data_IF_506227033123
#
_entry.id   IF_506227033123
#
_cell.length_a   1.000
_cell.length_b   1.000
_cell.length_c   1.000
_cell.angle_alpha   90.00
_cell.angle_beta   90.00
_cell.angle_gamma   90.00
#
_symmetry.space_group_name_H-M   'P 1'
#
loop_
_entity.id
_entity.type
_entity.pdbx_description
1 polymer ?
#
# COMPACT_ATOMS: atom_id res chain seq x y z
N UNK A 1 -77.01 -0.48 77.05
CA UNK A 1 -77.73 0.79 77.65
C UNK A 1 -76.79 2.24 77.38
N UNK A 2 -77.34 3.16 76.66
CA UNK A 2 -76.39 4.41 75.67
C UNK A 2 -75.34 3.92 74.70
N UNK A 3 -75.10 4.39 73.75
CA UNK A 3 -75.86 5.18 73.17
C UNK A 3 -75.08 5.84 71.80
N UNK A 4 -76.19 6.53 71.16
CA UNK A 4 -76.13 6.65 69.68
C UNK A 4 -75.06 7.51 68.85
N UNK A 5 -74.38 7.11 67.97
CA UNK A 5 -74.46 8.17 66.51
C UNK A 5 -74.44 7.30 65.26
N UNK A 6 -74.83 7.54 64.32
CA UNK A 6 -74.66 8.68 63.14
C UNK A 6 -73.18 8.12 62.90
N UNK A 7 -73.22 8.12 61.46
CA UNK A 7 -73.95 8.21 60.36
C UNK A 7 -73.45 9.11 59.05
N UNK A 8 -73.50 8.31 57.18
CA UNK A 8 -72.11 9.26 56.29
C UNK A 8 -72.09 8.07 55.27
N UNK A 9 -72.86 8.56 54.28
CA UNK A 9 -72.67 7.68 53.21
C UNK A 9 -71.95 8.90 52.27
N UNK A 10 -71.05 8.32 51.28
CA UNK A 10 -69.80 9.19 50.59
C UNK A 10 -69.33 8.69 49.06
N UNK A 11 -69.66 8.56 48.50
CA UNK A 11 -69.58 8.16 46.54
C UNK A 11 -68.48 8.26 46.00
N UNK A 12 -67.81 7.57 45.12
CA UNK A 12 -67.31 7.13 44.26
C UNK A 12 -65.92 8.32 43.95
N UNK A 13 -65.16 7.88 44.00
CA UNK A 13 -63.40 8.84 43.53
C UNK A 13 -62.62 7.55 42.11
N UNK A 14 -63.42 7.07 41.63
CA UNK A 14 -63.26 6.43 40.12
C UNK A 14 -62.56 7.07 39.44
N UNK A 15 -61.54 7.67 39.65
CA UNK A 15 -60.68 8.85 38.28
C UNK A 15 -59.17 8.65 38.53
N UNK A 16 -59.16 7.72 37.21
CA UNK A 16 -57.90 7.85 36.59
C UNK A 16 -56.62 8.56 36.62
N UNK A 17 -55.60 8.18 37.43
CA UNK A 17 -53.75 8.55 37.52
C UNK A 17 -53.24 8.43 36.10
N UNK A 18 -53.88 9.47 34.65
CA UNK A 18 -53.58 9.07 33.16
C UNK A 18 -52.73 10.09 33.06
N UNK A 19 -51.43 10.64 34.18
CA UNK A 19 -50.86 11.32 33.52
C UNK A 19 -49.59 11.31 33.86
N UNK A 20 -49.12 9.91 34.29
CA UNK A 20 -47.64 9.08 35.04
C UNK A 20 -46.92 8.68 33.49
N UNK A 21 -47.49 8.72 32.00
CA UNK A 21 -46.51 8.56 31.35
C UNK A 21 -46.57 9.67 30.16
N UNK A 22 -45.43 10.42 30.54
CA UNK A 22 -45.33 11.70 29.21
C UNK A 22 -44.44 11.34 28.52
N UNK A 23 -44.29 10.03 27.93
CA UNK A 23 -43.77 9.63 26.55
C UNK A 23 -44.42 9.99 25.04
N UNK A 24 -44.42 11.02 24.53
CA UNK A 24 -44.21 11.85 23.51
C UNK A 24 -43.42 11.07 22.70
N UNK A 25 -43.98 10.63 21.52
CA UNK A 25 -43.20 9.24 20.92
C UNK A 25 -42.51 10.26 19.49
N UNK A 26 -42.75 11.55 19.21
CA UNK A 26 -42.41 12.39 18.35
C UNK A 26 -41.18 12.99 18.63
N UNK A 27 -40.87 12.92 20.12
CA UNK A 27 -39.62 13.39 20.50
C UNK A 27 -38.50 12.42 19.89
N UNK A 28 -37.66 13.33 18.78
CA UNK A 28 -36.90 12.63 18.13
C UNK A 28 -35.16 12.59 19.05
N UNK A 29 -35.05 11.14 19.40
CA UNK A 29 -34.27 10.80 20.73
C UNK A 29 -32.80 11.37 20.53
N UNK A 30 -32.65 12.80 19.85
CA UNK A 30 -31.13 13.17 19.67
C UNK A 30 -29.93 12.35 20.43
N UNK A 31 -29.07 11.84 19.55
CA UNK A 31 -28.28 10.83 19.84
C UNK A 31 -27.35 11.22 20.97
N UNK A 32 -27.29 11.08 22.36
CA UNK A 32 -26.44 11.67 23.24
C UNK A 32 -25.12 12.00 22.77
N UNK A 33 -24.30 10.58 22.25
CA UNK A 33 -23.10 11.08 21.37
C UNK A 33 -22.49 11.70 20.82
N UNK A 34 -23.69 12.09 20.09
CA UNK A 34 -23.51 13.39 19.11
C UNK A 34 -23.33 14.93 19.92
N UNK A 35 -23.29 14.67 21.08
CA UNK A 35 -23.41 16.16 21.98
C UNK A 35 -21.72 15.76 22.75
N UNK A 36 -21.18 14.93 22.34
CA UNK A 36 -19.92 14.78 23.09
C UNK A 36 -18.85 15.79 22.14
N UNK A 37 -18.03 16.21 22.83
CA UNK A 37 -16.85 16.92 21.92
C UNK A 37 -15.77 15.87 21.58
N UNK A 38 -15.53 15.03 21.79
CA UNK A 38 -15.05 13.64 21.60
C UNK A 38 -15.30 12.77 20.82
N UNK A 39 -16.72 12.71 19.97
CA UNK A 39 -17.38 12.46 19.59
C UNK A 39 -16.87 12.53 17.97
N UNK A 40 -16.57 11.04 17.00
CA UNK A 40 -15.77 11.36 15.94
C UNK A 40 -16.58 9.93 14.60
N UNK A 41 -16.50 10.37 13.75
CA UNK A 41 -17.55 9.10 12.84
C UNK A 41 -16.01 8.24 12.20
N UNK A 42 -16.32 7.21 12.61
CA UNK A 42 -15.34 5.87 12.14
C UNK A 42 -15.48 4.67 11.66
N UNK A 43 -15.09 3.87 11.08
CA UNK A 43 -15.62 2.40 10.56
C UNK A 43 -14.41 1.62 10.47
N UNK A 44 -14.47 0.23 11.55
CA UNK A 44 -14.22 -0.37 10.91
C UNK A 44 -13.73 -1.64 10.08
N UNK A 45 -12.75 -1.60 9.25
CA UNK A 45 -12.58 -2.06 8.03
C UNK A 45 -12.16 -3.48 7.79
N UNK A 46 -11.92 -4.67 7.46
CA UNK A 46 -11.22 -5.59 6.89
C UNK A 46 -10.53 -5.10 5.73
N UNK A 47 -9.18 -6.39 5.40
CA UNK A 47 -8.36 -6.09 4.09
C UNK A 47 -9.04 -5.95 3.08
N UNK A 48 -9.71 -6.68 2.78
CA UNK A 48 -10.57 -6.93 1.57
C UNK A 48 -11.35 -5.68 1.21
N UNK A 49 -12.28 -5.12 2.25
CA UNK A 49 -12.80 -3.71 2.06
C UNK A 49 -11.77 -2.50 2.16
N UNK A 50 -10.77 -2.19 3.15
CA UNK A 50 -9.61 -1.48 2.36
C UNK A 50 -9.15 -1.44 1.35
N UNK A 51 -8.82 -2.93 0.46
CA UNK A 51 -8.24 -3.55 -1.01
C UNK A 51 -9.46 -2.47 -1.71
N UNK A 52 -10.74 -2.32 -1.49
CA UNK A 52 -11.48 -2.33 -2.18
C UNK A 52 -11.59 -0.64 -2.65
N UNK A 53 -12.20 -0.06 -1.29
CA UNK A 53 -11.66 0.82 -0.75
C UNK A 53 -10.35 2.17 -1.71
N UNK A 54 -8.97 1.44 -1.75
CA UNK A 54 -7.97 2.06 -2.13
C UNK A 54 -8.26 2.15 -3.75
N UNK A 55 -8.61 0.55 -4.28
CA UNK A 55 -8.89 0.10 -5.76
C UNK A 55 -10.15 1.32 -6.48
N UNK A 56 -11.19 1.36 -5.51
CA UNK A 56 -11.73 2.72 -6.20
C UNK A 56 -10.84 4.10 -6.40
N UNK A 57 -10.50 4.54 -5.25
CA UNK A 57 -9.86 5.78 -5.52
C UNK A 57 -8.93 5.33 -7.22
N UNK A 58 -7.87 4.69 -6.89
CA UNK A 58 -7.35 4.29 -8.07
C UNK A 58 -7.47 4.33 -9.38
N UNK A 59 -9.01 3.72 -9.49
CA UNK A 59 -9.69 3.81 -11.05
C UNK A 59 -10.43 5.51 -10.93
N UNK A 60 -11.02 5.37 -10.12
CA UNK A 60 -11.68 7.28 -10.20
C UNK A 60 -10.02 8.31 -10.51
N UNK A 61 -8.89 7.84 -10.01
CA UNK A 61 -7.74 8.70 -11.02
C UNK A 61 -7.40 8.32 -12.11
N UNK A 62 -7.34 6.84 -12.13
CA UNK A 62 -6.97 6.17 -13.46
C UNK A 62 -8.05 6.34 -15.11
N UNK A 63 -8.95 6.70 -14.66
CA UNK A 63 -10.08 7.45 -15.63
C UNK A 63 -10.17 8.66 -15.55
N UNK A 64 -10.00 9.34 -14.37
CA UNK A 64 -10.08 10.85 -14.24
C UNK A 64 -8.86 11.57 -15.82
N UNK A 65 -7.76 10.83 -15.80
CA UNK A 65 -6.46 11.28 -16.15
C UNK A 65 -6.06 10.27 -17.24
N UNK A 66 -6.40 9.32 -17.57
CA UNK A 66 -6.51 8.47 -18.81
C UNK A 66 -5.08 7.53 -18.61
N UNK A 67 -4.59 6.92 -17.09
CA UNK A 67 -3.11 6.50 -16.98
C UNK A 67 -3.73 5.08 -16.68
N UNK A 68 -2.58 4.05 -16.22
CA UNK A 68 -2.70 2.65 -16.12
C UNK A 68 -2.86 2.68 -14.52
N UNK A 69 -3.50 2.19 -13.91
CA UNK A 69 -3.58 1.29 -12.43
C UNK A 69 -2.24 1.94 -11.24
N UNK A 70 -1.49 0.95 -12.01
CA UNK A 70 0.44 1.56 -11.95
C UNK A 70 0.70 2.64 -11.24
N UNK A 71 0.20 3.01 -12.39
CA UNK A 71 0.59 4.79 -12.53
C UNK A 71 -0.07 5.49 -11.68
N UNK A 72 -1.48 5.55 -11.63
CA UNK A 72 -2.24 5.65 -10.52
C UNK A 72 -1.85 5.82 -9.47
N UNK A 73 -1.35 4.90 -8.84
CA UNK A 73 -1.08 4.07 -7.72
C UNK A 73 0.42 5.13 -7.52
N UNK A 74 1.16 4.99 -8.12
CA UNK A 74 2.37 6.16 -7.86
C UNK A 74 1.62 7.65 -7.55
N UNK A 75 0.86 7.45 -8.43
CA UNK A 75 0.74 9.24 -8.54
C UNK A 75 -0.03 9.69 -7.18
N UNK A 76 -0.78 8.62 -6.71
CA UNK A 76 -1.76 8.66 -5.10
C UNK A 76 -0.76 8.77 -4.05
N UNK A 77 0.14 8.31 -4.27
CA UNK A 77 1.25 7.82 -2.63
C UNK A 77 2.33 9.13 -2.91
N UNK A 78 2.66 9.59 -3.87
CA UNK A 78 3.83 11.21 -3.91
C UNK A 78 2.84 12.10 -4.20
N UNK A 79 1.39 11.85 -3.94
CA UNK A 79 0.56 13.39 -3.99
C UNK A 79 -0.37 12.82 -2.29
N UNK A 80 -0.48 12.57 -1.72
CA UNK A 80 -0.75 12.17 -0.40
C UNK A 80 -2.36 12.12 -0.29
N UNK A 81 -2.68 11.08 -1.50
CA UNK A 81 -3.99 11.02 -2.11
C UNK A 81 -5.28 11.91 -1.93
N UNK A 82 -4.41 13.23 -2.67
CA UNK A 82 -5.29 14.16 -2.56
C UNK A 82 -5.52 13.97 -4.67
N UNK A 83 -6.62 13.57 -4.61
CA UNK A 83 -6.90 13.63 -6.31
C UNK A 83 -7.24 14.80 -7.10
N UNK A 84 -7.67 15.95 -6.52
CA UNK A 84 -8.45 16.97 -6.94
C UNK A 84 -7.14 17.63 -7.29
N UNK A 85 -6.07 17.58 -6.47
CA UNK A 85 -4.67 17.98 -6.74
C UNK A 85 -4.31 17.63 -8.15
N UNK A 86 -4.00 16.19 -7.85
CA UNK A 86 -3.48 15.48 -8.71
C UNK A 86 -3.74 16.19 -10.31
N UNK A 87 -5.40 15.46 -10.48
CA UNK A 87 -6.05 16.15 -11.64
C UNK A 87 -6.37 17.23 -12.13
N UNK A 88 -6.02 18.49 -11.46
CA UNK A 88 -5.60 19.68 -12.01
C UNK A 88 -4.11 19.86 -11.98
N UNK A 89 -2.97 19.43 -11.39
CA UNK A 89 -1.76 19.79 -11.57
C UNK A 89 -1.85 18.63 -13.19
N UNK A 90 -2.24 17.62 -13.07
CA UNK A 90 -2.25 16.90 -14.74
C UNK A 90 -2.51 18.12 -15.31
N UNK A 91 -3.68 18.17 -15.10
CA UNK A 91 -4.30 18.60 -16.97
C UNK A 91 -3.95 20.68 -16.85
N UNK A 92 -3.10 20.70 -15.88
CA UNK A 92 -1.51 21.99 -16.30
C UNK A 92 -0.71 21.55 -17.08
N UNK A 93 0.32 20.56 -16.11
CA UNK A 93 1.21 20.29 -16.55
C UNK A 93 1.40 18.51 -16.23
N UNK A 94 0.96 17.40 -17.36
CA UNK A 94 1.09 16.37 -17.00
C UNK A 94 3.21 15.90 -16.71
N UNK A 95 3.46 16.92 -17.25
CA UNK A 95 5.20 16.42 -17.94
C UNK A 95 5.90 16.91 -16.17
N UNK A 96 5.89 17.98 -15.72
CA UNK A 96 5.86 18.40 -14.20
C UNK A 96 5.58 17.65 -13.04
N UNK A 97 4.21 17.13 -12.97
CA UNK A 97 3.67 16.00 -12.05
C UNK A 97 4.44 14.83 -12.13
N UNK A 98 4.57 14.51 -13.18
CA UNK A 98 5.29 13.38 -13.35
C UNK A 98 6.35 12.84 -12.85
N UNK A 99 7.20 14.33 -13.25
CA UNK A 99 8.45 14.26 -13.26
C UNK A 99 8.86 14.50 -11.02
N UNK A 100 8.08 15.31 -10.71
CA UNK A 100 7.63 15.50 -9.46
C UNK A 100 7.48 14.25 -8.76
N UNK A 101 6.58 13.44 -9.54
CA UNK A 101 6.23 12.23 -8.87
C UNK A 101 7.33 10.61 -9.03
N UNK A 102 8.49 11.95 -9.12
CA UNK A 102 9.57 10.51 -9.38
C UNK A 102 9.01 9.31 -10.96
N UNK A 103 8.97 9.76 -12.20
CA UNK A 103 8.04 9.35 -12.76
C UNK A 103 8.57 9.92 -14.00
N UNK A 104 9.49 9.45 -14.79
CA UNK A 104 10.06 10.40 -16.52
C UNK A 104 8.93 9.95 -17.49
N UNK A 105 8.74 11.25 -17.95
CA UNK A 105 7.91 10.93 -19.02
C UNK A 105 7.90 10.21 -20.35
N UNK A 106 7.31 9.79 -21.05
CA UNK A 106 7.47 9.66 -22.53
C UNK A 106 7.23 10.84 -23.57
N UNK A 107 8.49 10.81 -23.82
CA UNK A 107 8.75 12.10 -25.05
C UNK A 107 7.62 11.38 -26.12
N UNK A 108 7.22 12.57 -26.76
CA UNK A 108 6.24 12.00 -28.05
C UNK A 108 7.25 11.45 -29.02
N UNK A 109 7.06 11.05 -29.97
CA UNK A 109 8.27 10.55 -30.75
C UNK A 109 7.94 11.41 -32.40
N UNK A 110 8.57 12.41 -32.15
CA UNK A 110 9.04 12.91 -33.46
C UNK A 110 8.47 12.29 -34.67
N UNK A 111 7.42 12.42 -35.12
CA UNK A 111 7.15 11.80 -36.27
C UNK A 111 7.31 12.19 -37.72
N UNK A 112 8.37 12.04 -37.88
CA UNK A 112 8.68 12.19 -39.44
C UNK A 112 9.36 11.50 -39.93
N UNK A 113 9.22 10.21 -40.31
CA UNK A 113 9.71 9.09 -40.98
C UNK A 113 8.42 7.76 -40.88
N UNK A 114 7.76 7.40 -41.61
CA UNK A 114 6.48 6.64 -41.91
C UNK A 114 7.23 5.41 -42.03
N UNK A 115 7.88 4.60 -41.14
CA UNK A 115 7.86 2.90 -41.73
C UNK A 115 7.83 2.40 -40.23
N UNK A 116 6.61 1.38 -40.34
CA UNK A 116 6.22 0.88 -39.59
C UNK A 116 7.31 0.41 -37.82
N UNK A 117 6.58 0.46 -36.89
CA UNK A 117 6.86 0.17 -35.58
C UNK A 117 5.45 0.34 -34.97
N UNK A 118 5.03 -0.79 -34.42
CA UNK A 118 3.70 -0.91 -34.02
C UNK A 118 3.45 -0.10 -32.58
N UNK A 119 2.72 1.16 -32.43
CA UNK A 119 2.41 1.27 -30.98
C UNK A 119 1.12 0.24 -30.60
N UNK A 120 1.57 -0.50 -29.45
CA UNK A 120 1.05 -0.91 -28.33
C UNK A 120 0.89 -0.33 -26.68
N UNK A 121 -0.10 0.85 -26.76
CA UNK A 121 -0.12 1.46 -25.33
C UNK A 121 -1.63 1.68 -25.77
N UNK A 122 -2.64 0.53 -26.13
CA UNK A 122 -4.16 1.09 -26.14
C UNK A 122 -4.91 -0.09 -25.78
N UNK A 123 -5.90 -0.16 -24.70
CA UNK A 123 -6.06 -1.28 -23.94
C UNK A 123 -7.02 -2.28 -25.08
N UNK A 124 -6.87 -3.93 -24.96
CA UNK A 124 -7.48 -4.89 -25.24
C UNK A 124 -8.44 -5.46 -24.45
N UNK A 125 -9.72 -4.14 -24.29
CA UNK A 125 -11.04 -5.43 -23.49
C UNK A 125 -11.18 -6.07 -24.10
N UNK A 126 -11.71 -7.55 -23.54
CA UNK A 126 -11.99 -8.54 -24.43
C UNK A 126 -13.07 -9.55 -23.18
N UNK A 127 -14.36 -9.18 -23.43
CA UNK A 127 -15.89 -10.02 -22.67
C UNK A 127 -16.07 -11.35 -23.42
N UNK A 128 -15.84 -11.95 -22.67
CA UNK A 128 -16.01 -13.49 -23.03
C UNK A 128 -16.70 -14.46 -22.10
N UNK A 129 -18.25 -14.15 -21.92
CA UNK A 129 -18.82 -15.56 -21.07
C UNK A 129 -18.68 -16.97 -21.11
N UNK A 130 -17.93 -17.27 -19.90
CA UNK A 130 -18.51 -18.70 -19.97
C UNK A 130 -18.87 -19.19 -18.75
N UNK A 131 -20.22 -19.27 -18.18
CA UNK A 131 -20.07 -19.38 -16.97
C UNK A 131 -19.97 -21.58 -16.84
N UNK A 132 -20.10 -21.71 -15.84
CA UNK A 132 -20.75 -23.55 -15.35
C UNK A 132 -20.22 -23.71 -13.73
N UNK A 133 -20.76 -23.34 -13.01
CA UNK A 133 -20.94 -24.40 -11.53
C UNK A 133 -19.91 -24.69 -10.75
N UNK A 134 -19.55 -24.53 -9.41
CA UNK A 134 -19.84 -25.46 -8.00
C UNK A 134 -18.38 -26.46 -7.78
N UNK A 135 -18.38 -26.71 -6.53
CA UNK A 135 -17.70 -27.67 -5.32
C UNK A 135 -17.75 -28.59 -5.53
N UNK A 136 -17.44 -29.48 -4.57
CA UNK A 136 -16.62 -29.45 -3.59
C UNK A 136 -15.20 -30.55 -3.84
N UNK A 137 -14.31 -30.85 -2.53
CA UNK A 137 -13.18 -31.78 -2.36
C UNK A 137 -13.44 -33.26 -2.38
N UNK A 138 -13.09 -34.54 -2.23
CA UNK A 138 -12.94 -35.02 -1.27
C UNK A 138 -11.39 -35.56 -1.29
N UNK A 139 -10.97 -36.45 -0.16
CA UNK A 139 -9.71 -36.64 1.00
C UNK A 139 -8.94 -37.85 0.26
N UNK A 140 -8.06 -38.50 0.40
CA UNK A 140 -7.15 -39.65 1.07
C UNK A 140 -7.17 -40.75 -0.40
N UNK A 141 -6.86 -41.92 -0.21
CA UNK A 141 -5.41 -41.70 0.61
C UNK A 141 -4.26 -43.11 -0.87
N UNK A 142 -2.94 -42.89 -0.52
CA UNK A 142 -2.25 -43.70 -0.66
C UNK A 142 -1.60 -44.34 -2.47
N UNK A 143 -0.69 -44.80 -3.13
CA UNK A 143 0.85 -45.36 -1.64
C UNK A 143 1.91 -45.79 -2.74
N UNK A 144 3.23 -44.97 -2.50
CA UNK A 144 4.31 -45.96 -3.50
C UNK A 144 4.19 -46.96 -4.80
N UNK A 145 5.24 -46.21 -5.65
CA UNK A 145 6.71 -46.20 -5.68
C UNK A 145 7.06 -46.05 -6.85
N UNK A 146 8.54 -45.88 -7.35
CA UNK A 146 10.03 -45.11 -7.04
C UNK A 146 10.98 -44.96 -8.05
N UNK A 147 11.98 -44.22 -7.33
CA UNK A 147 13.07 -43.73 -8.62
C UNK A 147 12.96 -42.50 -9.15
N UNK A 148 13.79 -41.64 -9.49
CA UNK A 148 15.48 -41.78 -9.49
C UNK A 148 15.62 -40.34 -9.46
N UNK A 149 17.48 -40.07 -9.07
CA UNK A 149 18.10 -38.83 -8.46
C UNK A 149 17.88 -38.09 -10.29
N UNK A 150 17.79 -36.80 -10.64
CA UNK A 150 18.95 -36.36 -11.02
C UNK A 150 19.43 -34.57 -10.09
N UNK A 151 19.96 -34.42 -10.74
CA UNK A 151 20.90 -33.18 -10.14
C UNK A 151 20.79 -31.83 -10.02
N UNK A 152 21.30 -31.08 -9.59
CA UNK A 152 21.47 -29.22 -10.00
C UNK A 152 22.06 -29.67 -11.57
N UNK A 153 21.55 -28.87 -12.07
CA UNK A 153 22.65 -28.35 -13.14
C UNK A 153 23.19 -27.12 -12.89
N UNK A 154 24.82 -27.20 -12.76
CA UNK A 154 25.57 -25.97 -12.76
C UNK A 154 25.69 -25.00 -13.77
N UNK A 155 25.61 -24.04 -14.07
CA UNK A 155 25.73 -23.48 -14.97
C UNK A 155 27.64 -22.44 -15.13
N UNK A 156 28.53 -23.68 -16.02
CA UNK A 156 29.89 -23.37 -15.86
C UNK A 156 29.78 -23.31 -17.58
N UNK A 157 31.11 -22.49 -18.12
CA UNK A 157 31.68 -22.61 -18.91
C UNK A 157 30.67 -22.46 -20.48
N UNK A 158 31.21 -21.92 -21.21
CA UNK A 158 32.61 -21.11 -21.60
C UNK A 158 32.47 -19.79 -22.18
N UNK A 159 33.90 -18.76 -21.80
CA UNK A 159 33.87 -17.85 -22.80
C UNK A 159 35.63 -17.85 -22.72
N UNK A 160 36.42 -18.02 -23.55
CA UNK A 160 37.96 -18.37 -24.04
C UNK A 160 38.50 -17.48 -25.07
N UNK A 161 39.26 -16.77 -25.30
CA UNK A 161 39.88 -16.48 -26.21
C UNK A 161 39.46 -14.65 -27.17
N UNK A 162 39.96 -14.12 -26.73
CA UNK A 162 39.87 -12.97 -27.84
C UNK A 162 39.21 -12.52 -28.41
N UNK A 163 38.54 -11.01 -28.64
CA UNK A 163 40.05 -10.07 -28.52
C UNK A 163 39.66 -8.86 -27.20
N UNK A 164 41.17 -8.39 -27.41
CA UNK A 164 41.46 -7.21 -26.45
C UNK A 164 40.88 -5.84 -26.88
N UNK A 165 39.30 -5.34 -26.21
CA UNK A 165 39.05 -3.19 -26.75
C UNK A 165 39.22 -2.74 -25.35
N UNK A 166 39.76 -1.96 -24.68
CA UNK A 166 39.71 -1.65 -23.57
C UNK A 166 39.02 0.12 -23.90
N UNK A 167 37.65 -0.77 -23.11
CA UNK A 167 36.32 0.55 -23.39
C UNK A 167 36.64 1.54 -22.61
N UNK A 168 37.40 2.48 -22.37
CA UNK A 168 37.76 3.67 -21.77
C UNK A 168 36.79 4.78 -21.73
N UNK A 169 36.18 4.77 -20.13
CA UNK A 169 34.89 5.76 -19.52
C UNK A 169 34.96 7.21 -20.68
N UNK A 170 33.61 7.43 -21.66
CA UNK A 170 33.28 9.08 -21.79
C UNK A 170 32.18 8.60 -22.40
N UNK A 171 31.02 9.71 -22.25
CA UNK A 171 29.77 10.43 -23.08
C UNK A 171 30.00 10.01 -24.38
N UNK A 172 28.81 8.77 -24.74
CA UNK A 172 27.94 8.41 -25.98
C UNK A 172 27.47 9.04 -26.22
N UNK A 173 27.58 9.95 -26.80
CA UNK A 173 26.10 10.88 -27.90
C UNK A 173 25.88 10.66 -29.24
N UNK A 174 25.32 9.80 -29.64
CA UNK A 174 24.73 9.37 -30.94
C UNK A 174 24.03 10.61 -31.68
N UNK A 175 25.29 10.32 -33.02
CA UNK A 175 24.97 11.22 -33.79
C UNK A 175 25.33 11.14 -35.47
N UNK A 176 23.98 10.71 -36.06
CA UNK A 176 24.05 10.46 -37.62
C UNK A 176 25.49 9.91 -38.36
N UNK A 177 24.96 8.97 -39.74
CA UNK A 177 25.04 9.04 -40.73
C UNK A 177 26.47 8.34 -41.45
N UNK A 178 25.98 7.38 -41.48
CA UNK A 178 26.59 6.71 -42.56
C UNK A 178 25.68 5.57 -43.68
N UNK A 179 26.26 5.51 -44.92
CA UNK A 179 25.06 4.48 -45.79
C UNK A 179 25.11 3.15 -45.87
N UNK A 180 24.53 2.13 -45.61
CA UNK A 180 24.11 1.28 -46.14
C UNK A 180 25.56 0.08 -46.88
N UNK A 181 25.89 -0.98 -46.12
CA UNK A 181 26.00 -2.56 -46.51
C UNK A 181 25.26 -3.27 -45.61
N UNK A 182 24.97 -3.86 -46.40
CA UNK A 182 23.95 -5.03 -45.64
C UNK A 182 24.71 -6.36 -44.82
N UNK A 183 24.97 -6.50 -43.15
CA UNK A 183 25.08 -7.34 -42.39
C UNK A 183 24.63 -7.02 -41.15
N UNK A 184 23.41 -7.68 -40.96
CA UNK A 184 22.70 -7.84 -39.68
C UNK A 184 23.51 -7.63 -38.31
N UNK A 185 24.59 -6.53 -37.78
CA UNK A 185 25.02 -6.58 -36.69
C UNK A 185 24.45 -5.94 -35.95
N UNK A 186 23.62 -7.38 -34.70
CA UNK A 186 22.67 -7.11 -33.81
C UNK A 186 23.62 -7.19 -32.54
N UNK A 187 24.41 -5.93 -32.43
CA UNK A 187 24.93 -5.43 -31.39
C UNK A 187 25.02 -5.72 -29.77
N UNK A 188 25.34 -7.21 -29.25
CA UNK A 188 24.88 -7.51 -28.00
C UNK A 188 25.11 -6.29 -27.11
N UNK A 189 24.13 -6.06 -26.13
CA UNK A 189 23.53 -4.68 -25.12
C UNK A 189 24.49 -5.88 -24.35
N UNK A 190 25.81 -5.40 -23.34
CA UNK A 190 25.77 -6.65 -22.05
C UNK A 190 25.07 -5.10 -20.98
N UNK A 191 24.51 -6.32 -20.17
CA UNK A 191 23.75 -6.09 -18.93
C UNK A 191 24.95 -4.83 -18.05
N UNK A 192 24.83 -3.96 -17.24
CA UNK A 192 25.50 -2.99 -16.76
C UNK A 192 26.52 -3.52 -15.20
N UNK A 193 25.16 -4.28 -15.24
CA UNK A 193 25.37 -4.93 -13.81
C UNK A 193 26.19 -6.20 -13.59
N UNK A 194 25.86 -7.03 -14.41
CA UNK A 194 26.47 -8.26 -14.16
C UNK A 194 27.11 -8.91 -15.81
N UNK A 195 27.83 -7.59 -16.47
CA UNK A 195 28.00 -7.43 -17.76
C UNK A 195 27.86 -8.57 -18.77
N UNK A 196 26.94 -9.68 -18.40
CA UNK A 196 26.61 -10.74 -19.18
C UNK A 196 25.75 -10.22 -20.51
N UNK A 197 26.09 -10.71 -21.68
CA UNK A 197 25.41 -9.80 -22.89
C UNK A 197 23.65 -10.34 -22.62
N UNK A 198 23.04 -9.23 -23.57
CA UNK A 198 22.00 -9.42 -23.25
C UNK A 198 20.57 -9.56 -24.68
N UNK A 199 19.25 -10.73 -25.07
CA UNK A 199 18.93 -10.28 -25.93
C UNK A 199 17.85 -9.35 -25.22
N UNK A 200 17.46 -8.54 -26.76
CA UNK A 200 16.13 -7.88 -26.28
C UNK A 200 14.28 -8.70 -25.65
N UNK A 201 14.47 -9.27 -25.26
CA UNK A 201 13.69 -10.35 -24.84
C UNK A 201 14.04 -10.84 -23.45
N UNK A 202 15.14 -10.57 -22.93
CA UNK A 202 16.34 -11.33 -22.03
C UNK A 202 16.04 -9.89 -20.69
N UNK A 203 15.88 -8.54 -21.12
CA UNK A 203 16.08 -7.12 -20.52
C UNK A 203 14.72 -6.33 -20.24
N UNK A 204 15.46 -5.66 -19.28
CA UNK A 204 13.58 -4.92 -19.40
C UNK A 204 14.45 -3.42 -18.72
N UNK A 205 13.25 -2.39 -19.05
CA UNK A 205 13.50 -1.15 -18.74
C UNK A 205 12.82 -0.11 -18.34
N UNK A 206 12.92 0.61 -16.98
CA UNK A 206 12.19 1.75 -16.83
C UNK A 206 11.74 3.19 -17.88
N UNK A 207 10.83 3.49 -17.83
CA UNK A 207 10.71 5.08 -18.38
C UNK A 207 12.07 5.89 -18.56
N UNK A 208 12.69 5.31 -17.62
CA UNK A 208 14.21 5.97 -17.32
C UNK A 208 14.49 5.84 -18.73
N UNK A 209 14.80 4.64 -19.38
CA UNK A 209 15.39 4.58 -20.24
C UNK A 209 16.39 3.50 -20.15
N UNK A 210 16.67 3.44 -18.80
CA UNK A 210 18.17 2.42 -17.98
C UNK A 210 17.80 0.87 -18.25
N UNK A 211 18.27 -0.04 -18.88
CA UNK A 211 18.02 -1.23 -19.40
C UNK A 211 18.90 -2.32 -18.53
N UNK A 212 18.55 -3.23 -17.77
CA UNK A 212 19.72 -4.53 -17.43
C UNK A 212 18.60 -5.70 -17.51
N UNK A 213 19.53 -6.88 -16.94
CA UNK A 213 18.86 -8.06 -17.83
C UNK A 213 17.41 -8.43 -16.70
N UNK A 214 16.59 -9.46 -16.77
CA UNK A 214 15.68 -10.08 -16.13
C UNK A 214 15.86 -10.43 -14.87
N UNK A 215 17.29 -10.95 -14.80
CA UNK A 215 18.12 -11.72 -13.85
C UNK A 215 18.44 -10.67 -12.62
N UNK A 216 18.93 -9.81 -13.56
CA UNK A 216 19.83 -8.65 -12.25
C UNK A 216 18.26 -7.70 -11.52
N UNK A 217 17.23 -7.36 -12.29
CA UNK A 217 15.86 -7.10 -11.91
C UNK A 217 15.31 -8.42 -11.01
N UNK A 218 14.91 -9.10 -11.15
CA UNK A 218 14.69 -10.12 -10.36
C UNK A 218 15.69 -10.22 -9.21
N UNK A 219 16.41 -10.72 -8.94
CA UNK A 219 17.53 -10.23 -7.52
C UNK A 219 17.37 -8.92 -6.70
N UNK A 220 17.55 -7.58 -7.71
CA UNK A 220 17.18 -6.50 -6.97
C UNK A 220 15.94 -6.48 -6.55
N UNK A 221 14.90 -6.99 -6.89
CA UNK A 221 13.50 -6.89 -6.01
C UNK A 221 13.81 -7.36 -4.96
N UNK A 222 13.90 -8.97 -5.40
CA UNK A 222 14.15 -9.54 -4.18
C UNK A 222 14.72 -9.33 -2.81
N UNK A 223 16.13 -8.64 -2.86
CA UNK A 223 16.80 -7.98 -2.13
C UNK A 223 16.28 -6.67 -1.73
N UNK A 224 15.12 -6.03 -2.18
CA UNK A 224 14.49 -4.67 -1.69
C UNK A 224 13.34 -5.07 -1.20
N UNK A 225 12.51 -6.24 -1.24
CA UNK A 225 11.08 -6.30 -1.16
C UNK A 225 11.44 -7.57 0.20
N UNK A 226 12.38 -8.02 0.27
CA UNK A 226 13.55 -8.69 2.09
C UNK A 226 13.63 -7.64 2.56
N UNK A 227 14.19 -6.65 2.21
CA UNK A 227 14.33 -5.44 3.50
C UNK A 227 13.12 -4.61 3.62
N UNK A 228 11.82 -5.45 3.05
CA UNK A 228 10.76 -3.96 3.23
C UNK A 228 10.34 -3.16 2.62
N UNK A 229 10.95 -2.74 1.77
CA UNK A 229 11.17 -1.49 0.42
C UNK A 229 10.02 -2.43 -1.04
N UNK A 230 8.56 -1.50 -1.12
CA UNK A 230 8.18 -1.88 -1.92
C UNK A 230 7.42 -0.97 -3.16
N UNK A 231 6.92 -0.21 -2.46
CA UNK A 231 5.99 0.95 -3.42
C UNK A 231 7.27 2.05 -3.45
N UNK A 232 8.70 2.24 -3.05
CA UNK A 232 9.60 3.06 -3.26
C UNK A 232 10.87 2.32 -3.71
N UNK A 233 10.72 1.16 -4.46
CA UNK A 233 12.00 1.14 -5.15
C UNK A 233 11.79 1.70 -6.29
N UNK A 234 13.31 2.08 -6.67
CA UNK A 234 13.97 2.91 -7.59
C UNK A 234 14.21 2.26 -8.83
N UNK A 235 15.29 2.91 -9.85
CA UNK A 235 15.86 2.43 -10.88
C UNK A 235 17.41 1.95 -10.50
N UNK A 236 17.64 0.39 -10.64
CA UNK A 236 19.17 -0.06 -10.14
C UNK A 236 20.70 1.31 -11.19
N UNK A 237 19.97 1.90 -11.69
CA UNK A 237 21.30 3.33 -12.01
C UNK A 237 21.98 4.23 -11.25
N UNK A 238 22.85 4.59 -11.06
CA UNK A 238 23.28 5.35 -10.41
C UNK A 238 22.98 6.44 -10.49
N UNK A 239 22.02 7.66 -9.53
CA UNK A 239 21.33 8.47 -9.69
C UNK A 239 20.30 8.77 -10.52
N UNK A 240 19.54 7.82 -10.53
CA UNK A 240 18.70 7.61 -11.54
C UNK A 240 17.30 7.23 -9.99
N UNK A 241 16.39 8.63 -9.40
CA UNK A 241 15.22 8.18 -8.74
C UNK A 241 14.16 7.81 -9.17
N UNK A 242 13.87 6.97 -10.34
CA UNK A 242 12.83 6.93 -11.13
C UNK A 242 12.17 5.09 -10.49
N UNK A 243 10.77 5.67 -10.14
CA UNK A 243 10.41 4.90 -9.47
C UNK A 243 9.75 3.53 -10.07
N UNK A 244 9.99 2.24 -9.86
CA UNK A 244 9.41 1.39 -10.45
C UNK A 244 7.87 0.66 -10.27
N UNK A 245 6.82 1.13 -11.40
CA UNK A 245 5.61 0.71 -10.69
C UNK A 245 5.24 -0.63 -10.68
N UNK A 246 3.99 -0.84 -10.11
CA UNK A 246 3.79 -2.35 -9.92
C UNK A 246 3.68 -3.55 -11.05
N UNK A 247 3.44 -2.94 -12.42
CA UNK A 247 3.17 -3.56 -13.40
C UNK A 247 5.06 -3.86 -14.03
N UNK A 248 5.69 -3.09 -13.34
CA UNK A 248 7.06 -3.33 -14.08
C UNK A 248 7.53 -4.97 -12.74
N UNK A 249 7.61 -4.24 -11.80
CA UNK A 249 7.96 -5.26 -10.57
C UNK A 249 7.26 -6.44 -10.64
N UNK A 250 5.85 -6.70 -10.47
CA UNK A 250 5.52 -8.32 -10.56
C UNK A 250 5.59 -9.01 -11.45
N UNK A 251 5.91 -8.78 -12.67
CA UNK A 251 5.89 -10.05 -13.80
C UNK A 251 7.47 -10.33 -13.71
N UNK A 252 8.41 -9.80 -13.12
CA UNK A 252 9.61 -10.23 -12.99
C UNK A 252 10.28 -10.75 -11.63
N UNK A 253 8.73 -10.68 -10.88
CA UNK A 253 9.16 -11.76 -9.48
C UNK A 253 8.93 -13.52 -9.58
N UNK A 254 9.90 -14.01 -9.89
CA UNK A 254 9.63 -15.34 -10.74
C UNK A 254 8.75 -16.58 -9.30
N UNK A 255 9.57 -16.31 -7.77
CA UNK A 255 9.02 -16.78 -6.55
C UNK A 255 8.01 -16.32 -6.21
N UNK A 256 6.77 -16.90 -5.83
CA UNK A 256 5.63 -16.73 -5.46
C UNK A 256 5.81 -16.33 -4.43
N UNK A 257 6.30 -16.48 -3.19
CA UNK A 257 6.42 -16.63 -1.86
C UNK A 257 6.97 -14.55 -1.93
N UNK A 258 7.86 -14.10 -2.70
CA UNK A 258 8.01 -12.87 -3.03
C UNK A 258 7.00 -12.27 -3.52
N UNK A 259 6.40 -12.44 -4.49
CA UNK A 259 5.18 -11.86 -5.01
C UNK A 259 3.97 -11.41 -3.68
N UNK A 260 3.89 -11.99 -3.15
CA UNK A 260 2.91 -12.47 -1.78
C UNK A 260 3.44 -11.15 -0.89
N UNK A 261 5.29 -11.46 -0.34
CA UNK A 261 5.54 -10.59 0.49
C UNK A 261 5.20 -8.99 0.00
N UNK A 262 5.57 -9.08 -1.62
CA UNK A 262 5.28 -7.17 -1.77
C UNK A 262 3.84 -6.96 -2.16
N UNK A 263 3.14 -7.70 -2.58
CA UNK A 263 1.69 -6.99 -2.19
C UNK A 263 1.08 -7.07 -0.42
N UNK A 264 2.08 -7.69 -0.17
CA UNK A 264 1.69 -7.96 1.66
C UNK A 264 2.11 -6.13 2.28
N UNK A 265 3.53 -5.82 1.67
CA UNK A 265 4.05 -4.50 2.15
C UNK A 265 3.28 -3.46 1.56
N UNK A 266 3.09 -3.73 0.09
CA UNK A 266 2.74 -2.53 -0.74
C UNK A 266 1.31 -2.08 0.19
N UNK A 267 0.08 -2.95 0.24
CA UNK A 267 -1.15 -2.79 0.86
C UNK A 267 -0.76 -2.45 2.14
N UNK A 268 0.11 -2.38 3.07
CA UNK A 268 0.68 -1.54 4.34
C UNK A 268 1.10 -0.44 3.91
N UNK A 269 2.31 -0.28 2.73
CA UNK A 269 2.39 1.34 2.81
C UNK A 269 1.21 1.78 2.03
N UNK A 270 0.87 1.37 1.16
CA UNK A 270 -0.84 2.09 0.95
C UNK A 270 -1.84 2.87 1.74
N UNK A 271 -2.03 1.89 2.76
CA UNK A 271 -2.64 1.78 4.16
C UNK A 271 -2.10 3.13 5.12
N UNK A 272 -0.59 2.77 5.15
CA UNK A 272 0.36 3.88 6.06
C UNK A 272 0.12 5.26 5.35
N UNK A 273 -0.13 5.46 3.72
CA UNK A 273 0.25 6.65 3.58
C UNK A 273 -1.06 7.23 3.12
N UNK A 274 -2.62 6.34 3.37
CA UNK A 274 -3.74 7.19 3.21
C UNK A 274 -4.08 8.30 4.54
N UNK A 275 -4.26 9.48 4.34
CA UNK A 275 -4.85 10.30 5.04
C UNK A 275 -5.82 9.80 6.07
N UNK A 276 -7.01 9.07 5.56
CA UNK A 276 -8.34 8.25 5.95
C UNK A 276 -8.06 6.98 6.37
N UNK A 277 -6.61 6.23 6.89
CA UNK A 277 -6.24 4.68 7.25
C UNK A 277 -5.60 5.02 8.43
N UNK A 278 -5.87 3.61 8.88
CA UNK A 278 -5.06 3.68 10.32
C UNK A 278 -5.56 1.79 10.70
N UNK A 279 -4.02 1.30 10.71
CA UNK A 279 -4.27 0.36 11.50
C UNK A 279 -4.10 0.06 12.44
N UNK A 280 -5.06 -1.03 13.35
CA UNK A 280 -5.20 -1.10 14.49
C UNK A 280 -3.56 -1.50 15.26
N UNK A 281 -3.16 -1.03 16.16
CA UNK A 281 -2.30 -1.47 17.11
C UNK A 281 -2.74 -2.91 17.99
N UNK A 282 -3.77 -3.20 17.83
CA UNK A 282 -3.85 -4.50 18.51
C UNK A 282 -3.26 -6.03 18.07
N UNK A 283 -2.62 -6.41 19.41
CA UNK A 283 -2.14 -7.90 18.78
C UNK A 283 -2.53 -8.57 17.83
N UNK A 284 -2.03 -8.72 16.78
CA UNK A 284 -2.37 -9.57 15.68
C UNK A 284 -4.00 -9.41 15.26
N UNK A 285 -4.27 -8.42 15.31
CA UNK A 285 -5.23 -7.67 14.34
C UNK A 285 -4.80 -7.24 13.42
N UNK A 286 -6.07 -7.43 12.12
CA UNK A 286 -5.55 -6.59 10.77
C UNK A 286 -6.49 -5.74 10.35
N UNK A 287 -7.26 -5.66 11.39
CA UNK A 287 -8.74 -4.55 11.15
C UNK A 287 -7.87 -3.12 10.69
N UNK A 288 -8.43 -2.35 9.53
CA UNK A 288 -7.97 -1.06 9.69
C UNK A 288 -8.90 0.01 10.10
N UNK A 289 -8.90 1.16 10.57
CA UNK A 289 -9.79 2.20 11.10
C UNK A 289 -9.84 2.99 9.90
N UNK A 290 -11.26 3.72 9.25
CA UNK A 290 -11.67 4.55 8.04
C UNK A 290 -11.71 5.59 9.27
N UNK A 291 -11.58 6.74 9.01
CA UNK A 291 -12.27 8.36 9.16
C UNK A 291 -12.02 8.94 8.25
N UNK A 292 -12.61 9.72 8.00
CA UNK A 292 -12.58 10.92 7.02
C UNK A 292 -12.13 12.16 7.63
N UNK A 293 -11.83 12.60 8.85
CA UNK A 293 -10.81 13.73 9.28
C UNK A 293 -9.29 13.06 9.68
N UNK A 294 -8.29 13.11 10.15
CA UNK A 294 -7.41 13.28 10.38
C UNK A 294 -6.99 13.57 11.69
N UNK A 295 -7.65 13.39 12.79
CA UNK A 295 -7.88 14.42 13.67
C UNK A 295 -7.51 13.37 14.62
N UNK A 296 -6.83 13.80 16.29
CA UNK A 296 -6.46 13.42 17.52
C UNK A 296 -7.67 12.54 18.29
N UNK A 297 -8.67 11.94 17.82
CA UNK A 297 -9.74 11.67 18.79
C UNK A 297 -9.22 9.93 19.14
N UNK A 298 -10.39 9.49 19.96
CA UNK A 298 -10.08 8.13 20.13
C UNK A 298 -10.99 7.40 19.28
N UNK A 299 -10.26 5.95 18.83
CA UNK A 299 -11.34 4.99 17.86
C UNK A 299 -10.49 4.15 18.88
N UNK A 300 -11.94 3.11 18.70
CA UNK A 300 -12.11 1.68 19.22
C UNK A 300 -12.00 0.15 17.96
N UNK A 301 -11.23 -0.32 18.06
CA UNK A 301 -11.40 -1.85 17.03
C UNK A 301 -12.52 -2.37 17.84
N UNK A 302 -13.35 -2.78 16.92
CA UNK A 302 -14.66 -3.55 17.02
C UNK A 302 -14.45 -5.31 17.34
N UNK A 303 -12.76 -5.68 16.51
CA UNK A 303 -12.78 -6.98 16.67
C UNK A 303 -11.95 -7.39 17.89
N UNK A 304 -11.31 -6.34 18.37
CA UNK A 304 -9.85 -6.93 19.16
C UNK A 304 -10.23 -5.63 20.87
N UNK A 305 -11.01 -4.17 20.18
CA UNK A 305 -11.58 -3.49 21.67
C UNK A 305 -10.20 -2.69 21.74
N UNK A 306 -9.21 -2.83 21.09
CA UNK A 306 -7.79 -2.23 20.77
C UNK A 306 -8.27 -0.61 21.33
N UNK A 307 -8.02 0.24 21.99
CA UNK A 307 -8.55 1.58 22.18
C UNK A 307 -6.89 2.54 21.87
N UNK A 308 -7.41 3.07 20.48
CA UNK A 308 -6.29 4.18 20.27
C UNK A 308 -6.48 5.47 19.30
N UNK A 309 -5.35 6.62 19.53
CA UNK A 309 -5.20 7.76 18.53
C UNK A 309 -5.30 7.30 17.14
N UNK A 310 -6.40 7.98 16.42
CA UNK A 310 -6.34 8.03 15.42
C UNK A 310 -5.13 8.74 14.02
N UNK A 311 -5.21 10.05 14.66
CA UNK A 311 -3.82 10.93 14.03
C UNK A 311 -2.57 10.26 14.19
N UNK A 312 -2.31 9.34 15.45
CA UNK A 312 -0.87 8.67 15.50
C UNK A 312 -0.66 7.41 15.60
N UNK A 313 -1.92 6.85 15.91
CA UNK A 313 -1.64 5.37 16.43
C UNK A 313 -0.98 4.47 17.43
N UNK A 314 -0.98 5.29 18.17
CA UNK A 314 -0.15 5.20 19.67
C UNK A 314 -1.61 4.84 20.48
N UNK A 315 -1.45 4.81 21.66
CA UNK A 315 -2.76 4.86 22.73
C UNK A 315 -3.01 6.48 22.64
N UNK A 316 -4.53 6.36 23.54
CA UNK A 316 -4.87 7.49 23.64
C UNK A 316 -4.55 8.53 24.67
N UNK A 317 -4.52 9.59 24.33
CA UNK A 317 -3.60 10.29 25.05
C UNK A 317 -3.25 11.55 25.36
N UNK A 318 -4.60 12.06 25.41
CA UNK A 318 -5.13 13.69 25.70
C UNK A 318 -4.89 13.65 27.63
N UNK A 319 -4.62 14.87 27.63
CA UNK A 319 -4.67 15.80 26.98
C UNK A 319 -3.11 16.44 26.45
N UNK A 320 -2.50 15.46 26.57
CA UNK A 320 -1.15 15.34 25.48
C UNK A 320 -1.52 15.48 24.32
N UNK A 321 -0.23 16.41 23.43
CA UNK A 321 -0.22 16.23 21.72
C UNK A 321 0.48 14.84 21.54
N UNK A 322 -0.04 14.49 20.28
CA UNK A 322 0.63 13.08 19.43
C UNK A 322 1.87 13.15 19.08
N UNK A 323 2.35 14.98 19.27
CA UNK A 323 4.07 15.04 19.05
C UNK A 323 4.50 15.12 20.38
N UNK A 324 4.29 15.44 21.56
CA UNK A 324 4.91 15.54 22.61
C UNK A 324 4.77 14.09 22.79
N UNK A 325 4.01 12.77 22.46
CA UNK A 325 3.53 11.51 22.83
C UNK A 325 5.01 11.18 22.27
N UNK A 326 4.66 11.21 20.79
CA UNK A 326 6.19 10.64 19.90
C UNK A 326 7.45 10.92 20.18
N UNK A 327 7.37 12.36 20.56
CA UNK A 327 8.85 12.75 21.00
C UNK A 327 9.17 12.04 22.69
N UNK A 328 8.39 11.68 23.75
CA UNK A 328 8.23 10.83 24.77
C UNK A 328 9.00 9.47 23.90
N UNK A 329 7.95 8.65 23.40
CA UNK A 329 8.02 7.45 23.22
C UNK A 329 9.49 6.72 22.36
N UNK A 330 9.94 7.98 21.56
CA UNK A 330 11.06 8.16 20.50
C UNK A 330 12.15 8.03 22.25
N UNK A 331 12.08 8.70 22.78
CA UNK A 331 13.29 9.11 23.81
C UNK A 331 12.69 7.79 24.61
N UNK A 332 11.96 7.35 25.16
CA UNK A 332 11.76 5.78 26.07
C UNK A 332 12.61 5.17 25.38
N UNK A 333 12.45 5.03 24.30
CA UNK A 333 13.29 3.86 23.40
C UNK A 333 15.31 4.11 23.65
N UNK A 334 15.66 5.57 23.07
CA UNK A 334 16.67 5.30 23.07
C UNK A 334 17.50 5.47 24.70
N UNK A 335 16.73 6.03 26.00
CA UNK A 335 17.68 5.95 27.39
C UNK A 335 17.17 4.12 27.85
N UNK A 336 15.85 3.53 27.08
CA UNK A 336 15.91 2.23 27.62
C UNK A 336 17.01 1.35 28.22
N UNK A 337 18.52 1.67 27.61
CA UNK A 337 19.33 0.56 28.43
C UNK A 337 19.78 1.29 29.05
N UNK A 338 19.73 2.72 29.58
CA UNK A 338 20.52 3.61 31.04
C UNK A 338 19.02 3.53 32.16
N UNK A 339 17.82 3.07 31.91
CA UNK A 339 17.05 3.08 32.38
C UNK A 339 16.94 1.76 33.08
N UNK A 340 17.12 0.49 32.21
CA UNK A 340 18.00 -0.88 33.02
C UNK A 340 19.04 -0.70 33.55
N UNK A 341 20.38 0.08 33.29
CA UNK A 341 21.64 0.12 33.84
C UNK A 341 21.05 0.78 35.18
N UNK A 342 20.35 1.78 35.55
CA UNK A 342 20.22 2.58 36.67
C UNK A 342 19.43 1.73 37.61
N UNK A 343 18.12 1.03 37.21
CA UNK A 343 17.39 0.25 38.09
C UNK A 343 18.01 -1.31 38.47
N UNK A 344 18.89 -1.93 37.34
CA UNK A 344 19.58 -3.17 38.20
C UNK A 344 20.81 -2.44 38.91
N UNK A 345 21.62 -1.65 39.20
CA UNK A 345 22.46 -0.81 40.10
C UNK A 345 22.29 -0.60 41.16
N UNK A 346 21.24 0.37 41.69
CA UNK A 346 20.55 1.16 42.47
C UNK A 346 19.68 0.08 43.35
N UNK A 347 19.46 0.50 44.24
CA UNK A 347 18.11 0.02 45.53
C UNK A 347 17.90 1.12 46.31
N UNK A 348 16.45 1.16 46.14
CA UNK A 348 15.73 2.05 47.05
C UNK A 348 16.13 2.08 48.81
N UNK A 349 15.92 2.98 49.51
CA UNK A 349 16.60 2.93 50.56
C UNK A 349 15.67 2.72 51.58
N UNK A 350 14.87 1.82 52.07
CA UNK A 350 13.79 1.75 53.02
C UNK A 350 14.11 1.98 54.38
N UNK A 351 13.41 3.08 54.75
CA UNK A 351 13.43 3.43 56.36
C UNK A 351 12.62 2.87 57.00
N UNK A 352 12.62 1.88 57.82
CA UNK A 352 11.57 1.40 58.97
C UNK A 352 11.79 2.24 60.19
#
# INVERSE_FOLDING_TARGET
MSDDDMGGSGDEDYYNDYYSDGHDPDVETLDKTLQDPEYFEFQCLTDTEVERFINERVEELSTSIQVTPSLAKVLLLMCQWNLSEIVSSYRADAHRLLIQCQVKPSMPANNNNTSMVSANLVSATNTSNRSTTNTPFPSNVGLMSSTSMEKAGDCVTLCSSSSKSECSSRDVVCGSNAIIQQESDVKECCCPVCLCAMKPSESSQLSCCHRFCNSCWSTYFDVEITQGITTRIECMSSHCEVLAPEDFVVPLLPRTRVREKYHQFAFADYVRSHPELRFCPGPNCTIVVRAKDNKPKRVICEACNTQFCFACGCDYHLPTSCETIRRWLTKCADDSETANYISAHTKDVSFD
#
